data_IF_645332210346
#
_entry.id   IF_645332210346
#
_cell.length_a   1.000
_cell.length_b   1.000
_cell.length_c   1.000
_cell.angle_alpha   90.00
_cell.angle_beta   90.00
_cell.angle_gamma   90.00
#
_symmetry.space_group_name_H-M   'P 1'
#
loop_
_entity.id
_entity.type
_entity.pdbx_description
1 polymer ?
#
# COMPACT_ATOMS: atom_id res chain seq x y z
N UNK A 1 12.66 53.14 46.45
CA UNK A 1 12.18 51.92 45.60
C UNK A 1 11.21 52.34 44.76
N UNK A 2 11.40 51.43 43.79
CA UNK A 2 9.99 51.68 42.85
C UNK A 2 10.08 50.11 41.71
N UNK A 3 9.35 49.68 42.01
CA UNK A 3 8.77 47.81 41.98
C UNK A 3 8.94 47.45 40.55
N UNK A 4 10.08 46.51 40.56
CA UNK A 4 10.37 45.79 39.47
C UNK A 4 9.44 45.07 39.09
N UNK A 5 8.45 45.24 37.74
CA UNK A 5 7.49 44.01 37.46
C UNK A 5 7.71 42.89 36.69
N UNK A 6 7.81 41.88 36.46
CA UNK A 6 8.23 40.29 36.10
C UNK A 6 6.75 40.35 35.03
N UNK A 7 7.64 40.81 33.74
CA UNK A 7 6.74 40.13 32.46
C UNK A 7 7.02 38.66 32.69
N UNK A 8 5.12 38.56 32.65
CA UNK A 8 5.07 36.57 32.70
C UNK A 8 5.35 36.02 31.33
N UNK A 9 6.34 34.92 31.62
CA UNK A 9 6.37 33.98 30.26
C UNK A 9 4.76 33.70 29.88
N UNK A 10 4.45 33.54 28.58
CA UNK A 10 3.12 32.70 28.64
C UNK A 10 3.96 31.63 28.34
N UNK A 11 3.17 30.50 29.10
CA UNK A 11 3.34 28.77 29.21
C UNK A 11 2.35 28.36 27.95
N UNK A 12 2.74 27.58 27.25
CA UNK A 12 2.25 27.18 25.96
C UNK A 12 0.92 26.40 26.69
N UNK A 13 -0.20 26.50 26.49
CA UNK A 13 -1.19 26.07 26.31
C UNK A 13 -1.36 24.54 25.94
N UNK A 14 -1.30 23.12 26.49
CA UNK A 14 -1.61 21.89 25.84
C UNK A 14 -2.38 22.13 24.18
N UNK A 15 -3.61 23.12 24.78
CA UNK A 15 -4.37 23.32 23.50
C UNK A 15 -3.46 23.40 22.17
N UNK A 16 -2.64 24.01 21.92
CA UNK A 16 -1.49 24.47 21.16
C UNK A 16 -1.26 23.41 20.70
N UNK A 17 -0.60 22.17 20.72
CA UNK A 17 0.24 20.96 21.04
C UNK A 17 -0.98 20.44 20.18
N UNK A 18 -1.85 19.90 21.16
CA UNK A 18 -2.99 19.09 20.77
C UNK A 18 -4.25 19.64 19.60
N UNK A 19 -4.01 21.03 19.15
CA UNK A 19 -4.20 21.60 17.90
C UNK A 19 -3.63 21.03 16.69
N UNK A 20 -2.17 21.30 16.86
CA UNK A 20 -1.11 20.92 15.53
C UNK A 20 -1.30 19.59 15.57
N UNK A 21 -1.14 18.60 16.43
CA UNK A 21 -1.42 17.42 16.42
C UNK A 21 -2.42 16.95 15.67
N UNK A 22 -3.84 17.16 16.21
CA UNK A 22 -5.16 17.32 15.63
C UNK A 22 -4.88 18.00 14.00
N UNK A 23 -4.23 18.65 13.83
CA UNK A 23 -4.40 19.34 12.32
C UNK A 23 -3.27 18.42 11.54
N UNK A 24 -2.21 17.86 12.74
CA UNK A 24 -1.22 16.73 11.79
C UNK A 24 -2.03 15.14 11.08
N UNK A 25 -2.76 15.08 12.06
CA UNK A 25 -3.85 13.40 11.80
C UNK A 25 -4.93 13.60 10.91
N UNK A 26 -5.49 15.15 10.66
CA UNK A 26 -6.45 15.45 9.63
C UNK A 26 -5.37 15.75 8.56
N UNK A 27 -4.59 16.07 8.12
CA UNK A 27 -3.52 16.23 7.21
C UNK A 27 -3.15 14.96 6.56
N UNK A 28 -2.52 13.70 7.83
CA UNK A 28 -2.02 12.70 7.43
C UNK A 28 -3.79 11.87 7.10
N UNK A 29 -4.75 12.02 7.88
CA UNK A 29 -5.75 10.61 7.19
C UNK A 29 -6.28 11.24 5.96
N UNK A 30 -6.46 12.85 5.86
CA UNK A 30 -7.08 13.07 4.18
C UNK A 30 -5.76 12.50 3.25
N UNK A 31 -4.60 12.18 3.35
CA UNK A 31 -3.62 11.70 2.35
C UNK A 31 -3.89 10.51 2.00
N UNK A 32 -4.00 9.79 3.21
CA UNK A 32 -4.46 8.21 3.22
C UNK A 32 -5.49 7.96 2.73
N UNK A 33 -6.53 8.62 3.14
CA UNK A 33 -8.00 8.79 2.55
C UNK A 33 -8.19 8.63 0.64
N UNK A 34 -8.01 10.17 0.79
CA UNK A 34 -7.29 10.28 -0.66
C UNK A 34 -6.83 9.45 -1.85
N UNK A 35 -5.65 8.60 -1.22
CA UNK A 35 -4.92 7.15 -1.81
C UNK A 35 -5.87 5.92 -1.92
N UNK A 36 -6.74 5.53 -1.03
CA UNK A 36 -7.94 4.98 -1.26
C UNK A 36 -9.19 4.88 -2.12
N UNK A 37 -9.52 6.44 -2.08
CA UNK A 37 -10.54 6.92 -3.37
C UNK A 37 -10.12 7.24 -4.65
N UNK A 38 -8.48 7.09 -4.78
CA UNK A 38 -8.16 7.34 -6.10
C UNK A 38 -7.95 6.22 -6.54
N UNK A 39 -7.67 5.12 -5.64
CA UNK A 39 -7.42 3.82 -6.21
C UNK A 39 -8.65 2.66 -6.34
N UNK A 40 -9.91 3.51 -6.08
CA UNK A 40 -10.67 2.67 -5.88
C UNK A 40 -11.46 3.31 -7.11
N UNK A 41 -11.68 4.51 -7.62
CA UNK A 41 -11.85 4.83 -8.75
C UNK A 41 -11.03 4.37 -9.93
N UNK A 42 -9.65 4.36 -10.03
CA UNK A 42 -9.00 3.62 -10.60
C UNK A 42 -9.12 2.17 -10.85
N UNK A 43 -9.75 1.59 -10.21
CA UNK A 43 -10.33 -0.37 -10.13
C UNK A 43 -11.76 0.15 -11.08
N UNK A 44 -12.35 1.19 -10.40
CA UNK A 44 -13.88 1.11 -10.99
C UNK A 44 -13.72 1.78 -13.08
N UNK A 45 -12.90 2.33 -12.84
CA UNK A 45 -12.23 2.91 -14.19
C UNK A 45 -12.22 1.87 -15.28
N UNK A 46 -10.93 0.91 -14.62
CA UNK A 46 -10.41 -0.26 -15.25
C UNK A 46 -11.39 -1.36 -15.23
N UNK A 47 -12.36 -1.73 -14.52
CA UNK A 47 -13.67 -2.38 -14.59
C UNK A 47 -14.50 -1.82 -15.65
N UNK A 48 -14.94 -0.47 -15.83
CA UNK A 48 -15.50 -0.09 -16.94
C UNK A 48 -15.21 -0.49 -18.01
N UNK A 49 -13.77 -0.15 -17.96
CA UNK A 49 -13.33 -0.49 -19.48
C UNK A 49 -13.26 -1.09 -19.98
N UNK A 50 -12.91 -2.25 -18.97
CA UNK A 50 -12.69 -4.17 -19.55
C UNK A 50 -13.44 -4.64 -19.78
N UNK A 51 -15.12 -4.15 -19.52
CA UNK A 51 -16.57 -5.13 -19.41
C UNK A 51 -17.01 -4.37 -20.65
N UNK A 52 -17.16 -3.01 -20.98
CA UNK A 52 -18.09 -2.37 -22.26
C UNK A 52 -17.39 -3.06 -23.47
N UNK A 53 -17.98 -2.44 -24.41
CA UNK A 53 -18.11 -2.90 -26.33
C UNK A 53 -16.97 -2.40 -26.30
N UNK A 54 -15.77 -1.38 -25.79
CA UNK A 54 -14.71 -1.10 -26.13
C UNK A 54 -13.73 -2.16 -25.31
N UNK A 55 -13.89 -2.85 -24.67
CA UNK A 55 -13.05 -4.24 -24.43
C UNK A 55 -11.52 -4.29 -25.30
N UNK A 56 -12.14 -4.76 -26.20
CA UNK A 56 -10.74 -5.19 -27.11
C UNK A 56 -9.61 -3.66 -27.18
N UNK A 57 -9.80 -2.66 -27.19
CA UNK A 57 -8.85 -1.51 -26.98
C UNK A 57 -8.37 -1.08 -25.53
N UNK A 58 -9.34 -1.93 -24.57
CA UNK A 58 -8.36 -2.02 -22.95
C UNK A 58 -7.52 -3.27 -22.94
N UNK A 59 -7.71 -4.28 -24.01
CA UNK A 59 -6.79 -5.36 -24.09
C UNK A 59 -5.64 -4.84 -24.99
N UNK A 60 -5.92 -4.47 -25.84
CA UNK A 60 -5.06 -4.30 -27.16
C UNK A 60 -3.93 -3.01 -26.87
N UNK A 61 -4.55 -2.11 -25.95
CA UNK A 61 -3.51 -0.86 -24.93
C UNK A 61 -2.62 -1.68 -23.83
N UNK A 62 -2.98 -2.42 -23.16
CA UNK A 62 -2.23 -3.22 -22.16
C UNK A 62 -1.14 -4.42 -22.71
N UNK A 63 -1.75 -5.05 -24.06
CA UNK A 63 -0.95 -5.92 -24.74
C UNK A 63 0.46 -5.08 -26.06
N UNK A 64 0.19 -3.81 -25.82
CA UNK A 64 1.15 -3.14 -26.75
C UNK A 64 2.53 -3.56 -26.71
N UNK A 65 3.13 -4.14 -27.35
CA UNK A 65 4.78 -4.02 -27.46
C UNK A 65 5.47 -2.92 -27.82
N UNK A 66 6.01 -3.01 -26.31
CA UNK A 66 7.32 -1.73 -26.10
C UNK A 66 8.58 -2.20 -26.76
N UNK A 67 8.80 -2.47 -27.29
CA UNK A 67 10.34 -2.39 -27.88
C UNK A 67 11.55 -1.63 -27.88
N UNK A 68 12.69 -2.00 -26.93
CA UNK A 68 13.34 -0.84 -26.84
C UNK A 68 14.77 -1.80 -27.14
N UNK A 69 16.21 -1.62 -28.24
CA UNK A 69 17.04 -2.11 -28.08
C UNK A 69 18.08 -1.30 -28.74
N UNK A 70 19.73 -1.56 -28.29
CA UNK A 70 20.71 -1.19 -28.63
C UNK A 70 21.58 -1.87 -29.61
N UNK A 71 22.39 -1.51 -30.44
CA UNK A 71 22.70 -2.82 -31.26
C UNK A 71 22.06 -4.00 -31.77
N UNK A 72 22.52 -5.08 -31.40
CA UNK A 72 21.97 -6.26 -31.85
C UNK A 72 21.11 -6.77 -30.28
N UNK A 73 21.21 -6.19 -29.09
CA UNK A 73 20.02 -6.24 -27.86
C UNK A 73 18.90 -5.47 -28.26
N UNK A 74 17.98 -6.52 -28.30
CA UNK A 74 16.31 -6.08 -28.60
C UNK A 74 15.48 -6.94 -27.34
N UNK A 75 15.06 -6.19 -26.45
CA UNK A 75 13.89 -6.42 -25.50
C UNK A 75 12.59 -6.07 -26.16
N UNK A 76 11.62 -6.48 -26.58
CA UNK A 76 10.73 -6.53 -26.65
C UNK A 76 9.42 -6.99 -25.07
N UNK A 77 8.61 -6.66 -24.47
CA UNK A 77 7.96 -6.84 -23.65
C UNK A 77 6.54 -6.33 -23.75
N UNK A 78 5.11 -6.54 -23.76
CA UNK A 78 4.11 -6.10 -23.24
C UNK A 78 3.86 -4.67 -22.55
N UNK A 79 3.56 -3.36 -22.46
CA UNK A 79 3.43 -2.54 -21.85
C UNK A 79 2.54 -2.66 -20.29
N UNK A 80 2.14 -3.73 -20.07
CA UNK A 80 1.75 -4.58 -19.00
C UNK A 80 2.69 -5.33 -17.83
N UNK A 81 3.67 -5.75 -19.13
CA UNK A 81 4.58 -6.13 -18.15
C UNK A 81 5.81 -4.81 -17.31
N UNK A 82 5.78 -4.18 -18.55
CA UNK A 82 6.47 -3.04 -17.70
C UNK A 82 6.15 -2.29 -16.74
N UNK A 83 4.90 -2.14 -16.95
CA UNK A 83 4.10 -1.48 -15.97
C UNK A 83 3.83 -1.90 -14.40
N UNK A 84 3.86 -3.47 -14.34
CA UNK A 84 3.75 -4.16 -13.34
C UNK A 84 4.94 -4.56 -12.82
N UNK A 85 5.82 -4.72 -13.31
CA UNK A 85 7.24 -4.43 -12.92
C UNK A 85 8.24 -3.18 -12.49
N UNK A 86 7.94 -2.20 -13.40
CA UNK A 86 8.18 -0.81 -12.83
C UNK A 86 8.00 -0.20 -11.82
N UNK A 87 6.18 -0.48 -11.55
CA UNK A 87 5.51 -0.29 -10.26
C UNK A 87 5.86 -0.80 -9.55
N UNK A 88 5.82 -2.10 -9.60
CA UNK A 88 5.84 -3.06 -8.62
C UNK A 88 7.64 -2.81 -7.68
N UNK A 89 8.26 -2.20 -8.70
CA UNK A 89 9.70 -2.48 -7.82
C UNK A 89 9.78 -1.18 -7.36
N UNK A 90 9.42 -0.06 -7.72
CA UNK A 90 9.28 0.82 -7.40
C UNK A 90 8.26 0.60 -5.30
N UNK A 91 7.08 0.15 -5.64
CA UNK A 91 6.30 -0.58 -4.55
C UNK A 91 7.33 -1.24 -3.35
N UNK A 92 8.15 -2.00 -3.70
CA UNK A 92 8.81 -2.86 -3.02
C UNK A 92 9.87 -2.25 -2.37
N UNK A 93 10.13 -1.39 -3.43
CA UNK A 93 11.47 -0.68 -2.72
C UNK A 93 10.79 0.35 -1.52
N UNK A 94 9.63 1.14 -1.32
CA UNK A 94 9.14 1.81 -0.79
C UNK A 94 8.77 0.73 0.73
N UNK A 95 7.89 -0.18 0.72
CA UNK A 95 7.63 -1.36 1.34
C UNK A 95 9.07 -1.49 2.45
N UNK A 96 10.32 -1.81 1.64
CA UNK A 96 11.20 -2.52 1.79
C UNK A 96 12.14 -1.55 3.21
N UNK A 97 11.82 -0.02 2.48
CA UNK A 97 12.72 0.73 3.50
C UNK A 97 11.84 0.85 5.22
N UNK A 98 9.90 1.10 4.66
CA UNK A 98 9.58 0.61 5.59
C UNK A 98 9.74 -0.22 6.64
N UNK A 99 9.99 -1.81 6.34
CA UNK A 99 10.48 -2.99 7.42
C UNK A 99 11.34 -2.12 7.52
N UNK A 100 12.46 -1.78 7.22
CA UNK A 100 13.62 -1.65 7.39
C UNK A 100 13.42 -0.53 9.02
N UNK A 101 12.78 0.41 8.50
CA UNK A 101 12.33 0.84 9.54
C UNK A 101 12.00 0.86 11.17
N UNK A 102 11.24 -0.41 10.87
CA UNK A 102 10.24 -0.84 11.47
C UNK A 102 10.73 -1.90 12.51
N UNK A 103 12.20 -2.45 11.98
CA UNK A 103 13.09 -3.55 12.43
C UNK A 103 13.96 -2.64 13.34
N UNK A 104 14.12 -1.87 13.24
CA UNK A 104 15.06 -0.32 13.66
C UNK A 104 14.65 0.22 14.66
N UNK A 105 13.25 0.88 14.71
CA UNK A 105 12.77 1.72 15.64
C UNK A 105 11.63 1.46 15.67
N UNK A 106 10.87 0.41 15.45
CA UNK A 106 9.44 0.07 15.02
C UNK A 106 8.76 -0.74 16.11
N UNK A 107 8.06 -1.93 15.98
CA UNK A 107 7.35 -2.92 16.09
C UNK A 107 8.19 -4.47 15.77
N UNK A 108 8.63 -4.18 14.74
CA UNK A 108 9.41 -5.19 14.91
C UNK A 108 11.17 -5.33 15.32
N UNK A 109 11.54 -4.44 16.10
CA UNK A 109 12.57 -4.05 16.61
C UNK A 109 12.87 -4.80 18.10
N UNK A 110 12.09 -5.50 18.34
CA UNK A 110 12.43 -6.63 19.61
C UNK A 110 11.64 -7.79 19.49
N UNK A 111 12.36 -8.97 19.74
CA UNK A 111 11.43 -9.82 19.43
C UNK A 111 10.04 -10.22 20.30
N UNK A 112 10.22 -9.42 21.61
CA UNK A 112 8.95 -9.54 22.19
C UNK A 112 7.60 -8.83 21.77
N UNK A 113 8.04 -7.65 20.78
CA UNK A 113 7.03 -7.11 19.62
C UNK A 113 6.85 -7.48 19.27
N UNK A 114 8.11 -8.19 17.93
CA UNK A 114 7.41 -8.73 16.72
C UNK A 114 6.84 -10.12 16.55
N UNK A 115 6.60 -11.05 17.99
CA UNK A 115 5.98 -11.97 17.69
C UNK A 115 4.07 -12.26 17.56
N UNK A 116 3.75 -10.79 18.05
CA UNK A 116 2.39 -10.85 18.01
C UNK A 116 1.93 -10.07 16.47
N UNK A 117 3.38 -9.21 14.99
CA UNK A 117 3.04 -8.95 14.09
C UNK A 117 3.25 -10.68 13.57
N UNK A 118 4.26 -10.96 13.58
CA UNK A 118 4.76 -12.27 13.04
C UNK A 118 3.30 -13.64 12.90
N UNK A 119 2.45 -13.47 14.45
CA UNK A 119 2.36 -14.68 14.53
C UNK A 119 0.77 -14.72 13.37
N UNK A 120 0.29 -13.21 13.56
CA UNK A 120 -0.90 -12.34 12.74
C UNK A 120 -0.72 -12.58 11.72
N UNK A 121 0.41 -12.06 10.69
CA UNK A 121 1.02 -12.15 9.27
C UNK A 121 1.48 -14.28 8.73
N UNK A 122 1.42 -14.72 9.51
CA UNK A 122 1.87 -16.24 9.53
C UNK A 122 0.12 -17.15 9.32
N UNK A 123 -0.72 -16.37 10.58
CA UNK A 123 -2.04 -16.93 9.91
C UNK A 123 -2.65 -16.21 9.04
N UNK A 124 -2.72 -14.65 8.70
CA UNK A 124 -2.92 -14.40 7.86
C UNK A 124 -2.41 -14.90 5.90
N UNK A 125 -1.53 -15.99 5.92
CA UNK A 125 -0.84 -16.62 5.04
C UNK A 125 -1.69 -17.91 5.02
N UNK A 126 -0.96 -18.14 6.22
CA UNK A 126 -1.12 -20.27 5.90
C UNK A 126 -2.39 -20.40 6.17
N UNK A 127 -3.62 -19.93 6.14
CA UNK A 127 -4.78 -20.24 6.40
C UNK A 127 -5.70 -20.07 5.00
N UNK A 128 -5.46 -18.93 4.30
CA UNK A 128 -6.27 -18.93 3.10
C UNK A 128 -5.78 -19.61 2.05
N UNK A 129 -3.75 -19.97 2.25
CA UNK A 129 -3.32 -20.77 1.28
C UNK A 129 -3.56 -21.61 0.96
N UNK A 130 -3.78 -22.58 2.55
CA UNK A 130 -4.62 -24.52 2.77
C UNK A 130 -5.61 -24.15 2.35
N UNK A 131 -6.65 -23.22 2.34
CA UNK A 131 -7.78 -23.44 2.25
C UNK A 131 -8.09 -23.45 0.38
N UNK A 132 -7.20 -22.56 -0.07
CA UNK A 132 -6.95 -22.83 -1.54
C UNK A 132 -6.55 -23.86 -2.56
N UNK A 133 -5.45 -24.16 -1.66
CA UNK A 133 -4.88 -25.42 -2.14
C UNK A 133 -5.48 -26.81 -1.50
N UNK A 134 -6.51 -26.70 -0.65
CA UNK A 134 -7.32 -27.86 -0.71
C UNK A 134 -8.56 -27.76 -1.53
N UNK A 135 -8.88 -26.61 -1.71
CA UNK A 135 -9.98 -26.44 -2.98
C UNK A 135 -9.59 -26.63 -4.43
N UNK A 136 -8.49 -26.24 -4.70
CA UNK A 136 -7.74 -26.48 -5.99
C UNK A 136 -6.84 -27.75 -6.02
N UNK A 137 -7.04 -28.45 -5.08
CA UNK A 137 -5.78 -29.93 -5.74
C UNK A 137 -6.20 -30.61 -6.98
N UNK A 138 -4.88 -30.70 -7.43
CA UNK A 138 -5.03 -31.50 -8.96
C UNK A 138 -5.54 -30.73 -10.33
N UNK A 139 -6.10 -29.64 -10.03
CA UNK A 139 -6.34 -28.48 -10.92
C UNK A 139 -5.15 -28.22 -11.46
N UNK A 140 -5.14 -27.26 -12.98
CA UNK A 140 -4.75 -26.43 -13.08
C UNK A 140 -4.48 -24.98 -12.60
N UNK A 141 -5.42 -24.38 -11.19
CA UNK A 141 -4.80 -23.43 -11.00
C UNK A 141 -4.09 -23.86 -9.31
N UNK A 142 -3.78 -24.94 -9.18
CA UNK A 142 -3.06 -25.54 -8.05
C UNK A 142 -1.81 -24.52 -7.56
N UNK A 143 -1.34 -23.67 -8.60
CA UNK A 143 -0.14 -22.58 -8.70
C UNK A 143 -0.81 -21.65 -7.66
N UNK A 144 -1.63 -21.26 -7.84
CA UNK A 144 -2.71 -19.55 -7.59
C UNK A 144 -2.65 -19.85 -5.72
N UNK A 145 -2.03 -20.09 -4.93
CA UNK A 145 -2.24 -20.73 -3.43
C UNK A 145 -1.75 -19.10 -2.88
N UNK A 146 -0.87 -17.82 -3.55
CA UNK A 146 -0.63 -17.51 -3.06
C UNK A 146 -1.41 -15.87 -3.24
N UNK A 147 -2.46 -15.90 -4.17
CA UNK A 147 -3.38 -15.02 -4.48
C UNK A 147 -4.02 -14.67 -3.03
N UNK A 148 -4.59 -15.71 -2.39
CA UNK A 148 -5.80 -15.03 -1.50
C UNK A 148 -4.55 -14.41 -0.56
N UNK A 149 -3.54 -14.80 -0.49
CA UNK A 149 -2.63 -13.93 0.92
C UNK A 149 -2.50 -12.76 0.50
N UNK A 150 -2.17 -12.47 -0.40
CA UNK A 150 -1.78 -10.98 -0.56
C UNK A 150 -2.92 -9.92 -0.12
N UNK A 151 -2.63 -9.03 0.81
CA UNK A 151 -3.71 -8.26 1.29
C UNK A 151 -2.99 -6.47 0.64
N UNK A 152 -3.96 -6.06 -0.07
CA UNK A 152 -3.67 -4.55 -0.36
C UNK A 152 -3.70 -3.79 0.93
N UNK A 153 -2.79 -3.13 1.42
CA UNK A 153 -3.05 -2.25 2.71
C UNK A 153 -2.85 -0.66 2.31
N UNK A 154 -2.82 0.10 0.83
CA UNK A 154 -3.60 1.14 0.72
C UNK A 154 -4.94 0.71 0.45
N UNK A 155 -5.87 0.00 0.17
CA UNK A 155 -6.99 -0.27 0.23
C UNK A 155 -7.11 -0.23 1.48
N UNK A 156 -7.23 -1.01 2.21
CA UNK A 156 -7.08 -1.19 4.08
C UNK A 156 -6.94 -0.18 4.68
N UNK A 157 -6.29 0.25 4.66
CA UNK A 157 -6.04 1.86 5.14
C UNK A 157 -7.33 2.45 4.66
N UNK A 158 -7.15 2.78 3.13
CA UNK A 158 -8.14 3.82 2.55
C UNK A 158 -10.09 3.09 3.42
N UNK A 159 -10.17 2.35 3.61
CA UNK A 159 -11.11 2.14 3.96
C UNK A 159 -12.07 2.30 5.67
N UNK A 160 -10.49 1.57 6.47
CA UNK A 160 -10.27 2.17 7.48
C UNK A 160 -10.74 3.92 7.67
N UNK A 161 -9.94 4.87 6.78
CA UNK A 161 -10.08 6.10 6.71
C UNK A 161 -10.93 6.71 6.75
N UNK A 162 -12.39 6.08 6.09
CA UNK A 162 -13.24 6.22 5.42
C UNK A 162 -14.62 5.73 6.63
N UNK A 163 -13.68 5.02 7.88
CA UNK A 163 -14.90 4.43 8.80
C UNK A 163 -14.84 5.18 9.83
N UNK A 164 -13.37 6.39 9.85
CA UNK A 164 -13.60 7.89 11.40
C UNK A 164 -12.69 7.04 11.70
#
# INVERSE_FOLDING_TARGET
>A
MASKKPASSPIPRPQVLTERALSALERFSHIEAVSGIVLLLAAIVAFLWANNAIAESYEHFWNAELTIGIGHLTISRSLHFLVNDGLMTVFFLVVGAEIRQEISDGALSSFKLATLPIGAALGGVLVPALIYTLLNFGTPASSGWAVPTATDIAFAVGVLALLG
#
